data_IF_502450262041
#
_entry.id   IF_502450262041
#
_cell.length_a   1.000
_cell.length_b   1.000
_cell.length_c   1.000
_cell.angle_alpha   90.00
_cell.angle_beta   90.00
_cell.angle_gamma   90.00
#
_symmetry.space_group_name_H-M   'P 1'
#
loop_
_entity.id
_entity.type
_entity.pdbx_description
1 polymer ?
#
# COMPACT_ATOMS: atom_id res chain seq x y z
N UNK A 1 -3.66 8.49 8.41
CA UNK A 1 -4.63 9.66 8.20
C UNK A 1 -5.88 9.65 8.70
N UNK A 2 -6.28 11.19 9.26
CA UNK A 2 -7.24 11.48 10.31
C UNK A 2 -8.58 11.15 9.34
N UNK A 3 -9.65 10.68 10.27
CA UNK A 3 -10.86 10.27 9.73
C UNK A 3 -11.51 11.39 8.87
N UNK A 4 -11.34 12.33 9.45
CA UNK A 4 -11.48 13.99 9.45
C UNK A 4 -11.42 14.41 7.65
N UNK A 5 -10.25 14.10 7.64
CA UNK A 5 -9.23 14.40 6.51
C UNK A 5 -9.96 13.68 5.00
N UNK A 6 -10.25 12.26 5.61
CA UNK A 6 -10.34 11.34 4.71
C UNK A 6 -11.71 11.70 3.89
N UNK A 7 -13.02 11.99 4.74
CA UNK A 7 -14.14 12.35 4.86
C UNK A 7 -14.37 13.76 3.35
N UNK A 8 -13.66 14.83 4.00
CA UNK A 8 -13.40 15.90 3.51
C UNK A 8 -12.93 15.64 2.21
N UNK A 9 -11.96 14.74 2.13
CA UNK A 9 -10.92 14.70 0.67
C UNK A 9 -11.77 13.86 -0.61
N UNK A 10 -12.94 12.76 -0.03
CA UNK A 10 -13.98 12.19 -0.57
C UNK A 10 -14.94 12.60 -1.49
N UNK A 11 -15.38 13.97 0.05
CA UNK A 11 -16.53 14.96 -0.68
C UNK A 11 -16.27 15.75 -1.97
N UNK A 12 -14.85 16.28 -1.47
CA UNK A 12 -14.01 17.14 -2.79
C UNK A 12 -13.60 15.88 -4.25
N UNK A 13 -13.23 14.88 -3.98
CA UNK A 13 -13.16 13.96 -4.81
C UNK A 13 -14.17 13.67 -6.18
N UNK A 14 -15.50 13.96 -5.16
CA UNK A 14 -17.08 13.48 -5.56
C UNK A 14 -17.45 14.47 -6.22
N UNK A 15 -17.31 15.44 -5.60
CA UNK A 15 -17.87 16.18 -6.35
C UNK A 15 -17.36 17.59 -7.42
N UNK A 16 -15.48 16.92 -7.98
CA UNK A 16 -14.86 17.33 -8.86
C UNK A 16 -14.86 16.12 -10.22
N UNK A 17 -15.67 14.75 -9.55
CA UNK A 17 -15.60 13.95 -10.51
C UNK A 17 -17.30 14.02 -11.03
N UNK A 18 -18.27 13.98 -10.39
CA UNK A 18 -19.14 14.71 -10.56
C UNK A 18 -19.48 15.68 -11.31
N UNK A 19 -18.79 16.99 -11.21
CA UNK A 19 -18.31 18.16 -12.34
C UNK A 19 -17.57 17.86 -13.49
N UNK A 20 -17.01 16.79 -13.52
CA UNK A 20 -16.16 16.11 -14.88
C UNK A 20 -17.60 15.57 -15.62
N UNK A 21 -18.39 14.49 -14.94
CA UNK A 21 -19.48 13.94 -15.60
C UNK A 21 -20.32 14.60 -15.88
N UNK A 22 -20.56 15.87 -15.52
CA UNK A 22 -22.16 16.71 -15.63
C UNK A 22 -21.20 17.25 -17.22
N UNK A 23 -19.62 17.75 -17.16
CA UNK A 23 -19.15 18.39 -18.32
C UNK A 23 -19.12 17.32 -19.69
N UNK A 24 -19.20 16.00 -19.42
CA UNK A 24 -19.20 15.04 -20.54
C UNK A 24 -20.07 14.49 -21.01
N UNK A 25 -21.71 15.40 -20.16
CA UNK A 25 -23.06 14.91 -20.99
C UNK A 25 -23.14 15.82 -22.05
N UNK A 26 -22.68 17.15 -22.32
CA UNK A 26 -22.73 18.09 -23.70
C UNK A 26 -21.23 18.24 -23.82
N UNK A 27 -21.14 18.64 -25.13
CA UNK A 27 -20.16 18.29 -26.28
C UNK A 27 -19.87 19.94 -25.92
N UNK A 28 -20.71 21.09 -25.90
CA UNK A 28 -20.12 22.31 -25.19
C UNK A 28 -19.85 22.60 -23.96
N UNK A 29 -19.59 21.80 -22.81
CA UNK A 29 -19.26 21.26 -21.15
C UNK A 29 -17.92 21.27 -21.46
N UNK A 30 -16.68 20.78 -22.26
CA UNK A 30 -15.77 20.35 -22.11
C UNK A 30 -14.65 21.12 -21.64
N UNK A 31 -14.63 22.07 -21.42
CA UNK A 31 -14.29 23.05 -20.35
C UNK A 31 -14.09 22.26 -18.97
N UNK A 32 -15.82 22.57 -18.75
CA UNK A 32 -16.38 21.88 -17.36
C UNK A 32 -15.70 20.54 -16.88
N UNK A 33 -15.40 19.77 -17.68
CA UNK A 33 -14.96 18.42 -18.15
C UNK A 33 -13.72 18.41 -17.41
N UNK A 34 -12.66 19.11 -18.70
CA UNK A 34 -11.09 19.14 -17.95
C UNK A 34 -10.76 19.49 -16.94
N UNK A 35 -12.03 20.84 -16.47
CA UNK A 35 -11.57 21.43 -15.21
C UNK A 35 -11.98 20.62 -14.10
N UNK A 36 -12.77 19.75 -13.75
CA UNK A 36 -13.20 18.63 -12.64
C UNK A 36 -12.10 17.97 -12.83
N UNK A 37 -11.58 17.20 -14.34
CA UNK A 37 -10.50 16.51 -13.80
C UNK A 37 -8.98 16.78 -13.10
N UNK A 38 -8.53 17.85 -13.59
CA UNK A 38 -7.38 18.82 -12.80
C UNK A 38 -7.81 19.08 -11.64
N UNK A 39 -8.74 19.50 -11.01
CA UNK A 39 -9.56 19.45 -9.46
C UNK A 39 -8.89 17.94 -9.18
N UNK A 40 -9.35 17.06 -9.53
CA UNK A 40 -9.95 15.89 -8.88
C UNK A 40 -7.98 14.96 -8.97
N UNK A 41 -7.51 15.46 -9.81
CA UNK A 41 -6.48 15.05 -9.81
C UNK A 41 -4.60 15.70 -8.61
N UNK A 42 -5.02 16.76 -8.67
CA UNK A 42 -4.60 17.95 -7.75
C UNK A 42 -5.43 17.11 -6.19
N UNK A 43 -6.49 16.69 -5.91
CA UNK A 43 -6.54 16.39 -4.80
C UNK A 43 -5.93 14.79 -4.46
N UNK A 44 -6.21 14.06 -5.38
CA UNK A 44 -5.22 12.66 -5.56
C UNK A 44 -3.96 12.90 -4.85
N UNK A 45 -3.24 14.00 -5.79
CA UNK A 45 -1.95 14.17 -5.29
C UNK A 45 -1.82 14.65 -4.30
N UNK A 46 -1.72 15.61 -3.63
CA UNK A 46 -1.91 15.97 -2.11
C UNK A 46 -2.56 15.01 -1.03
N UNK A 47 -3.83 14.55 -1.31
CA UNK A 47 -4.03 14.08 -0.12
C UNK A 47 -3.62 12.34 -0.16
N UNK A 48 -3.66 12.14 -1.55
CA UNK A 48 -2.99 10.61 -1.04
C UNK A 48 -1.93 10.40 -2.13
N UNK A 49 -0.51 11.28 -1.44
CA UNK A 49 0.80 11.28 -1.69
C UNK A 49 1.67 10.03 -2.20
N UNK A 50 1.15 9.25 -1.34
CA UNK A 50 1.64 7.76 -1.36
C UNK A 50 1.29 6.81 -2.62
N UNK A 51 -0.03 7.03 -2.66
CA UNK A 51 -0.97 6.08 -3.41
C UNK A 51 -1.49 6.80 -4.96
N UNK A 52 -1.30 7.85 -5.15
CA UNK A 52 -1.48 8.92 -6.39
C UNK A 52 -1.15 7.90 -7.64
N UNK A 53 -0.18 6.94 -7.41
CA UNK A 53 0.50 6.13 -8.46
C UNK A 53 -0.60 5.28 -9.11
N UNK A 54 -1.51 4.90 -8.10
CA UNK A 54 -2.70 3.97 -8.32
C UNK A 54 -3.77 4.06 -9.10
N UNK A 55 -3.75 5.83 -9.42
CA UNK A 55 -4.59 6.02 -10.18
C UNK A 55 -4.55 6.20 -11.73
N UNK A 56 -2.85 5.68 -12.21
CA UNK A 56 -2.66 5.14 -13.31
C UNK A 56 -3.09 3.98 -14.00
N UNK A 57 -3.24 2.94 -12.72
CA UNK A 57 -3.92 1.96 -12.80
C UNK A 57 -5.11 1.41 -13.32
N UNK A 58 -6.07 2.27 -12.13
CA UNK A 58 -6.98 2.34 -11.70
C UNK A 58 -7.65 3.41 -13.31
N UNK A 59 -6.85 4.05 -14.02
CA UNK A 59 -7.25 4.90 -15.19
C UNK A 59 -6.94 3.71 -16.37
N UNK A 60 -6.45 2.64 -16.47
CA UNK A 60 -5.92 1.57 -17.02
C UNK A 60 -6.78 1.01 -17.48
N UNK A 61 -7.47 0.27 -16.22
CA UNK A 61 -8.49 -0.25 -15.49
C UNK A 61 -10.13 -0.03 -15.94
N UNK A 62 -9.93 1.12 -16.01
CA UNK A 62 -11.64 1.75 -16.53
C UNK A 62 -11.37 1.97 -18.03
N UNK A 63 -10.79 2.52 -18.71
CA UNK A 63 -10.10 2.50 -19.80
C UNK A 63 -10.44 1.09 -20.44
N UNK A 64 -9.79 0.30 -20.27
CA UNK A 64 -9.69 -0.61 -21.13
C UNK A 64 -10.82 -1.60 -20.87
N UNK A 65 -11.48 -1.97 -19.69
CA UNK A 65 -12.85 -2.53 -19.50
C UNK A 65 -13.96 -1.65 -20.35
N UNK A 66 -14.09 -0.19 -20.31
CA UNK A 66 -14.67 0.73 -20.93
C UNK A 66 -14.57 0.03 -22.48
N UNK A 67 -13.39 0.00 -23.02
CA UNK A 67 -12.86 -0.09 -24.48
C UNK A 67 -13.24 -1.77 -25.34
N UNK A 68 -13.47 -2.45 -23.93
CA UNK A 68 -13.31 -3.54 -24.49
C UNK A 68 -15.28 -3.94 -24.99
N UNK A 69 -16.12 -3.13 -24.33
CA UNK A 69 -17.79 -3.18 -24.66
C UNK A 69 -18.20 -2.04 -25.81
N UNK A 70 -16.92 -1.13 -26.07
CA UNK A 70 -17.16 -0.17 -27.22
C UNK A 70 -16.84 -0.67 -28.57
N UNK A 71 -15.92 -1.76 -28.25
CA UNK A 71 -15.10 -3.02 -29.50
C UNK A 71 -16.38 -3.94 -29.80
N UNK A 72 -16.72 -4.22 -29.07
CA UNK A 72 -17.91 -5.99 -28.60
C UNK A 72 -18.96 -4.92 -29.47
N UNK A 73 -19.62 -4.09 -28.66
CA UNK A 73 -21.29 -3.77 -29.19
C UNK A 73 -21.27 -2.57 -30.03
N UNK A 74 -20.24 -1.68 -30.29
CA UNK A 74 -20.59 -0.71 -31.17
C UNK A 74 -20.15 -0.84 -32.55
N UNK A 75 -18.55 -1.86 -32.57
CA UNK A 75 -17.56 -1.41 -33.75
C UNK A 75 -17.94 -2.81 -34.04
N UNK A 76 -18.05 -4.00 -33.74
CA UNK A 76 -18.18 -5.20 -34.26
C UNK A 76 -18.58 -5.66 -35.44
N UNK A 77 -19.67 -4.59 -35.43
CA UNK A 77 -20.38 -4.85 -36.97
C UNK A 77 -19.71 -4.24 -38.18
N UNK A 78 -18.65 -3.20 -37.89
CA UNK A 78 -17.95 -2.56 -38.87
C UNK A 78 -16.56 -4.15 -39.44
N UNK A 79 -16.32 -4.56 -38.31
CA UNK A 79 -15.20 -5.39 -38.57
C UNK A 79 -14.97 -6.24 -37.56
N UNK A 80 -14.89 -8.00 -37.78
CA UNK A 80 -14.76 -8.79 -36.73
C UNK A 80 -13.49 -8.66 -36.18
N UNK A 81 -12.62 -8.13 -35.92
CA UNK A 81 -11.54 -7.75 -35.31
C UNK A 81 -11.65 -6.90 -34.35
N UNK A 82 -12.88 -6.54 -34.21
CA UNK A 82 -13.40 -5.78 -32.85
C UNK A 82 -13.54 -6.64 -31.82
N UNK A 83 -14.07 -7.48 -32.11
CA UNK A 83 -14.15 -9.01 -31.32
C UNK A 83 -13.02 -9.37 -30.29
N UNK A 84 -12.12 -9.33 -31.44
CA UNK A 84 -10.54 -9.72 -30.68
C UNK A 84 -10.09 -8.67 -30.08
N UNK A 85 -10.17 -7.69 -30.68
CA UNK A 85 -9.83 -5.95 -29.81
C UNK A 85 -10.52 -6.12 -28.28
N UNK A 86 -11.52 -6.33 -28.26
CA UNK A 86 -12.19 -6.41 -27.24
C UNK A 86 -11.82 -7.23 -26.13
N UNK A 87 -11.70 -9.03 -26.48
CA UNK A 87 -11.29 -9.50 -25.31
C UNK A 87 -10.09 -9.24 -25.41
N UNK A 88 -8.99 -8.70 -26.07
CA UNK A 88 -7.94 -8.12 -25.56
C UNK A 88 -7.99 -7.38 -24.71
N UNK A 89 -8.78 -6.17 -24.52
CA UNK A 89 -8.76 -4.92 -23.64
C UNK A 89 -9.63 -5.64 -22.29
N UNK A 90 -10.88 -6.67 -22.42
CA UNK A 90 -11.03 -7.14 -20.99
C UNK A 90 -10.20 -7.88 -20.36
N UNK A 91 -8.78 -8.67 -21.19
CA UNK A 91 -8.17 -9.48 -20.76
C UNK A 91 -7.10 -8.55 -19.75
N UNK A 92 -6.68 -7.30 -20.86
CA UNK A 92 -5.80 -6.87 -20.19
C UNK A 92 -6.39 -5.97 -18.87
N UNK A 93 -7.55 -5.33 -18.79
CA UNK A 93 -8.22 -4.82 -17.62
C UNK A 93 -8.29 -5.76 -16.36
N UNK A 94 -8.35 -7.05 -16.58
CA UNK A 94 -8.36 -7.85 -15.28
C UNK A 94 -6.35 -8.05 -14.94
N UNK A 95 -5.64 -8.45 -15.98
CA UNK A 95 -4.42 -8.06 -16.14
C UNK A 95 -3.93 -7.14 -14.76
N UNK A 96 -3.98 -6.04 -15.48
CA UNK A 96 -3.99 -4.59 -14.47
C UNK A 96 -4.48 -4.99 -12.97
N UNK A 97 -5.74 -5.40 -12.92
CA UNK A 97 -6.43 -5.64 -12.18
C UNK A 97 -5.42 -6.68 -10.89
N UNK A 98 -5.66 -7.67 -11.15
CA UNK A 98 -4.53 -8.24 -10.46
C UNK A 98 -3.17 -8.20 -9.92
N UNK A 99 -2.64 -7.66 -10.81
CA UNK A 99 -0.85 -7.17 -10.50
C UNK A 99 -1.01 -5.75 -9.28
N UNK A 100 -2.31 -5.49 -9.77
CA UNK A 100 -2.59 -3.70 -8.27
C UNK A 100 -2.76 -4.83 -7.34
N UNK A 101 -4.13 -5.63 -7.37
CA UNK A 101 -4.37 -6.19 -5.98
C UNK A 101 -3.04 -7.23 -5.17
N UNK A 102 -2.05 -7.58 -6.13
CA UNK A 102 -0.79 -8.35 -5.56
C UNK A 102 0.08 -7.64 -5.04
N UNK A 103 0.56 -6.12 -5.99
CA UNK A 103 0.96 -5.40 -5.28
C UNK A 103 0.59 -4.57 -3.82
N UNK A 104 -0.64 -4.39 -3.79
CA UNK A 104 -1.03 -4.06 -2.53
C UNK A 104 -1.09 -5.13 -1.21
N UNK A 105 -1.78 -6.45 -1.96
CA UNK A 105 -1.03 -7.34 -0.75
C UNK A 105 0.09 -7.52 -0.21
N UNK A 106 1.05 -7.92 -1.31
CA UNK A 106 2.35 -7.62 -0.94
C UNK A 106 2.46 -6.96 -0.03
N UNK A 107 2.53 -5.44 -0.02
CA UNK A 107 2.62 -4.54 0.68
C UNK A 107 2.50 -4.57 1.93
N UNK A 108 0.64 -4.89 1.85
CA UNK A 108 -0.06 -4.94 3.11
C UNK A 108 0.90 -6.26 4.32
N UNK A 109 1.40 -7.54 3.32
CA UNK A 109 1.75 -8.15 4.20
C UNK A 109 3.16 -7.84 5.21
N UNK A 110 4.46 -7.15 4.56
CA UNK A 110 5.21 -6.60 5.16
C UNK A 110 4.59 -5.50 6.27
N UNK A 111 3.86 -4.63 6.08
CA UNK A 111 4.00 -3.94 7.18
C UNK A 111 2.45 -4.70 8.16
N UNK A 112 2.30 -5.63 8.17
CA UNK A 112 1.41 -6.83 8.84
C UNK A 112 1.42 -7.07 10.43
N UNK A 113 3.00 -7.13 10.85
CA UNK A 113 3.53 -7.16 12.59
C UNK A 113 3.27 -5.76 12.65
N UNK A 114 3.01 -4.48 12.04
CA UNK A 114 2.83 -3.05 12.86
C UNK A 114 1.37 -2.67 13.08
N UNK A 115 0.66 -2.82 11.85
CA UNK A 115 -0.82 -2.91 11.57
C UNK A 115 -1.38 -3.84 10.74
N UNK A 116 -1.97 -4.61 11.09
CA UNK A 116 -3.15 -5.60 10.31
C UNK A 116 -3.94 -4.87 9.56
N UNK A 117 -4.13 -4.38 8.37
CA UNK A 117 -4.85 -3.75 7.13
C UNK A 117 -5.73 -5.08 6.29
N UNK A 118 -6.78 -5.30 6.81
CA UNK A 118 -7.31 -6.12 5.59
C UNK A 118 -8.08 -5.49 4.23
N UNK A 119 -7.75 -6.41 3.49
CA UNK A 119 -7.73 -6.12 1.87
C UNK A 119 -8.85 -7.06 1.40
N UNK A 120 -9.75 -7.17 1.85
CA UNK A 120 -10.40 -8.22 1.41
C UNK A 120 -12.02 -7.24 0.46
N UNK A 121 -12.32 -6.12 1.48
CA UNK A 121 -13.82 -5.55 0.85
C UNK A 121 -12.67 -4.78 -0.02
N UNK A 122 -11.75 -4.25 0.30
CA UNK A 122 -11.05 -3.25 -1.11
C UNK A 122 -10.73 -4.28 -2.50
N UNK A 123 -10.50 -5.42 -2.19
CA UNK A 123 -10.39 -6.68 -3.21
C UNK A 123 -11.69 -6.78 -3.76
N UNK A 124 -12.37 -6.12 -3.55
CA UNK A 124 -14.10 -6.87 -3.74
C UNK A 124 -14.05 -5.19 -4.66
N UNK A 125 -13.81 -4.09 -3.93
CA UNK A 125 -14.12 -2.85 -4.83
C UNK A 125 -13.58 -2.92 -6.31
N UNK A 126 -12.42 -3.15 -6.19
CA UNK A 126 -11.49 -3.50 -7.32
C UNK A 126 -12.12 -4.02 -8.38
N UNK A 127 -12.82 -5.24 -7.49
CA UNK A 127 -13.75 -6.04 -8.91
C UNK A 127 -14.70 -5.77 -9.18
N UNK A 128 -15.46 -4.46 -8.46
CA UNK A 128 -17.16 -3.90 -8.86
C UNK A 128 -16.44 -3.21 -9.75
N UNK A 129 -15.06 -2.57 -9.29
CA UNK A 129 -14.85 -1.30 -10.59
C UNK A 129 -14.95 -1.42 -12.03
N UNK A 130 -14.25 -2.50 -12.25
CA UNK A 130 -14.39 -3.87 -13.43
C UNK A 130 -15.86 -3.62 -14.01
N UNK A 131 -16.10 -4.35 -13.55
CA UNK A 131 -17.74 -4.76 -13.55
C UNK A 131 -18.58 -3.72 -13.67
N UNK A 132 -18.82 -2.35 -12.90
CA UNK A 132 -19.23 -1.15 -13.43
C UNK A 132 -18.35 -0.25 -14.33
N UNK A 133 -17.60 -0.65 -14.67
CA UNK A 133 -16.88 0.65 -16.32
C UNK A 133 -17.45 -0.65 -17.03
N UNK A 134 -17.30 -1.49 -17.22
CA UNK A 134 -17.90 -2.19 -18.46
C UNK A 134 -19.75 -2.13 -18.45
N UNK A 135 -20.04 -2.27 -17.43
CA UNK A 135 -21.42 -1.83 -17.17
C UNK A 135 -22.31 -0.35 -17.68
N UNK A 136 -21.37 0.71 -17.06
CA UNK A 136 -21.28 2.40 -17.73
C UNK A 136 -20.89 2.03 -19.21
N UNK A 137 -19.82 1.46 -19.85
CA UNK A 137 -19.86 0.87 -21.25
C UNK A 137 -20.65 1.16 -21.87
N UNK A 138 -21.39 0.50 -21.23
CA UNK A 138 -22.56 -0.82 -21.82
C UNK A 138 -24.06 0.33 -22.10
N UNK A 139 -24.22 0.74 -20.89
CA UNK A 139 -24.99 1.76 -20.52
C UNK A 139 -25.36 2.92 -21.82
N UNK A 140 -23.47 3.21 -21.76
CA UNK A 140 -23.72 4.25 -22.71
C UNK A 140 -23.96 4.13 -24.27
N UNK A 141 -23.44 2.63 -24.36
CA UNK A 141 -23.60 2.36 -26.13
C UNK A 141 -25.13 2.11 -25.90
N UNK A 142 -25.70 1.74 -25.33
CA UNK A 142 -27.33 1.74 -25.61
C UNK A 142 -27.93 3.06 -25.38
N UNK A 143 -27.21 3.65 -24.68
CA UNK A 143 -27.94 4.98 -24.88
C UNK A 143 -27.40 6.05 -26.22
N UNK A 144 -26.35 5.89 -26.96
CA UNK A 144 -26.41 6.53 -28.00
C UNK A 144 -26.29 5.50 -29.13
N UNK A 145 -27.44 4.70 -29.47
CA UNK A 145 -27.86 3.78 -30.03
C UNK A 145 -29.33 4.01 -29.82
N UNK A 146 -29.93 5.21 -28.72
CA UNK A 146 -31.29 5.25 -28.55
C UNK A 146 -32.24 4.19 -28.32
N UNK A 147 -31.85 3.12 -27.91
CA UNK A 147 -31.85 1.72 -27.07
C UNK A 147 -32.91 1.81 -25.69
N UNK A 148 -31.88 3.02 -24.98
CA UNK A 148 -32.33 3.16 -23.24
C UNK A 148 -32.08 4.46 -23.02
N UNK A 149 -32.69 5.45 -21.91
CA UNK A 149 -32.55 6.04 -21.37
C UNK A 149 -31.00 6.31 -20.83
N UNK A 150 -30.55 7.49 -20.84
CA UNK A 150 -29.06 7.96 -20.01
C UNK A 150 -29.25 7.44 -18.21
N UNK A 151 -29.64 6.97 -18.26
CA UNK A 151 -30.06 6.91 -16.59
C UNK A 151 -29.03 5.56 -15.59
N UNK A 152 -29.02 4.88 -16.56
CA UNK A 152 -28.17 3.79 -16.12
C UNK A 152 -26.74 3.66 -15.97
N UNK A 153 -25.91 4.53 -17.15
CA UNK A 153 -24.87 5.28 -17.15
C UNK A 153 -24.51 6.07 -16.25
N UNK A 154 -25.75 7.36 -16.23
CA UNK A 154 -25.21 8.19 -14.79
C UNK A 154 -25.10 6.99 -13.29
N UNK A 155 -25.89 6.23 -13.07
CA UNK A 155 -25.69 5.52 -12.10
C UNK A 155 -24.40 4.67 -11.86
N UNK A 156 -24.13 4.32 -13.25
CA UNK A 156 -22.69 3.31 -12.65
C UNK A 156 -21.75 4.03 -12.56
N UNK A 157 -21.32 5.38 -13.66
CA UNK A 157 -20.43 6.40 -13.34
C UNK A 157 -20.72 7.02 -11.68
N UNK A 158 -21.69 7.35 -10.98
CA UNK A 158 -21.91 8.05 -9.88
C UNK A 158 -20.93 6.62 -8.64
N UNK A 159 -21.59 5.16 -9.09
CA UNK A 159 -21.06 4.26 -8.36
C UNK A 159 -19.31 4.11 -8.06
N UNK A 160 -18.93 4.31 -9.97
CA UNK A 160 -17.73 4.02 -10.09
C UNK A 160 -16.76 5.42 -9.19
N UNK A 161 -17.39 6.64 -9.15
CA UNK A 161 -16.79 7.47 -8.33
C UNK A 161 -16.68 7.64 -7.32
N UNK A 162 -18.02 6.87 -6.34
CA UNK A 162 -17.34 6.76 -5.24
C UNK A 162 -17.08 5.44 -4.66
N UNK A 163 -16.32 4.69 -5.57
CA UNK A 163 -15.31 3.76 -5.33
C UNK A 163 -14.06 4.18 -5.02
N UNK A 164 -13.79 5.38 -5.88
CA UNK A 164 -12.03 5.81 -5.91
C UNK A 164 -11.80 6.00 -4.70
N UNK A 165 -12.46 7.09 -3.89
CA UNK A 165 -11.53 7.35 -2.63
C UNK A 165 -11.41 6.12 -1.69
N UNK A 166 -12.17 5.02 -1.78
CA UNK A 166 -12.08 3.94 -0.70
C UNK A 166 -10.49 2.82 -1.40
N UNK A 167 -10.97 3.16 -2.52
CA UNK A 167 -9.87 2.29 -3.13
C UNK A 167 -8.16 2.72 -3.35
N UNK A 168 -8.27 4.20 -3.11
CA UNK A 168 -7.27 4.93 -2.78
C UNK A 168 -6.47 4.67 -1.21
N UNK A 169 -7.92 5.08 -0.57
CA UNK A 169 -7.59 5.19 0.71
C UNK A 169 -6.73 3.78 1.31
N UNK A 170 -7.20 2.42 1.00
CA UNK A 170 -6.19 1.48 1.57
C UNK A 170 -4.77 1.28 1.12
N UNK A 171 -4.62 1.34 0.07
CA UNK A 171 -3.11 1.62 -0.50
C UNK A 171 -2.31 2.86 0.33
N UNK A 172 -2.92 4.04 0.00
CA UNK A 172 -2.25 5.08 1.06
C UNK A 172 -2.27 4.77 2.33
N UNK A 173 -3.45 4.10 3.29
CA UNK A 173 -2.94 3.81 4.75
C UNK A 173 -1.63 2.27 4.67
N UNK A 174 -1.63 1.72 3.78
CA UNK A 174 -0.33 0.80 3.97
C UNK A 174 0.65 1.59 3.74
N UNK A 175 0.57 1.96 2.50
CA UNK A 175 2.13 2.55 2.09
C UNK A 175 2.69 3.93 3.38
N UNK A 176 1.79 4.69 3.67
CA UNK A 176 1.91 5.67 5.18
C UNK A 176 2.67 4.73 5.74
N UNK A 177 2.29 3.64 6.30
CA UNK A 177 3.31 2.34 7.09
C UNK A 177 4.56 2.01 6.36
N UNK A 178 4.40 1.74 4.63
CA UNK A 178 5.39 1.53 4.63
C UNK A 178 6.68 2.43 4.47
N UNK A 179 7.40 3.27 5.70
CA UNK A 179 8.46 3.75 5.46
C UNK A 179 9.76 3.15 4.96
N UNK A 180 10.40 3.32 3.94
CA UNK A 180 12.08 2.74 3.81
C UNK A 180 12.87 3.55 4.69
N UNK A 181 12.49 4.69 5.00
CA UNK A 181 13.41 5.23 5.81
C UNK A 181 13.23 5.40 7.64
N UNK A 182 11.23 4.27 7.73
CA UNK A 182 11.88 4.45 9.56
C UNK A 182 12.63 2.70 9.54
N UNK A 183 12.77 2.34 8.79
CA UNK A 183 13.60 1.43 8.83
C UNK A 183 15.15 1.69 9.26
N UNK A 184 15.29 2.85 9.36
CA UNK A 184 16.74 3.59 9.51
C UNK A 184 16.61 4.40 10.70
N UNK A 185 15.21 4.96 10.94
CA UNK A 185 15.04 5.61 12.08
C UNK A 185 14.96 4.36 13.45
N UNK A 186 14.15 3.56 13.32
CA UNK A 186 13.76 2.59 14.35
C UNK A 186 15.20 1.58 14.15
N UNK A 187 15.80 1.96 13.66
CA UNK A 187 17.12 0.90 14.29
C UNK A 187 18.25 1.29 14.49
N UNK A 188 17.90 3.01 14.71
CA UNK A 188 19.45 3.13 15.79
C UNK A 188 18.91 3.10 16.81
N UNK A 189 19.27 2.04 17.20
CA UNK A 189 19.26 2.07 18.90
C UNK A 189 19.93 2.75 19.15
N UNK A 190 19.95 3.88 20.11
CA UNK A 190 21.24 4.84 20.37
C UNK A 190 21.74 4.08 21.77
N UNK A 191 23.14 4.37 22.10
CA UNK A 191 23.78 4.40 23.03
C UNK A 191 22.91 4.94 24.34
N UNK A 192 22.41 4.18 25.33
CA UNK A 192 22.18 5.11 26.59
C UNK A 192 22.94 6.13 27.24
N UNK A 193 24.23 5.76 27.24
CA UNK A 193 25.14 6.55 27.66
C UNK A 193 25.64 7.93 26.93
N UNK A 194 25.91 7.90 25.98
CA UNK A 194 26.38 8.88 24.47
C UNK A 194 25.29 9.40 23.55
N UNK A 195 24.08 8.15 23.39
CA UNK A 195 23.12 9.16 22.43
C UNK A 195 23.31 8.85 21.00
N UNK A 196 24.75 8.36 20.80
CA UNK A 196 25.10 8.37 19.47
C UNK A 196 24.47 6.91 18.90
N UNK A 197 24.47 6.47 17.59
CA UNK A 197 23.64 5.09 17.71
C UNK A 197 25.03 3.92 17.57
N UNK A 198 24.27 2.83 18.17
CA UNK A 198 24.94 1.73 18.20
C UNK A 198 25.03 1.20 16.50
N UNK A 199 26.24 0.23 16.12
CA UNK A 199 26.62 -0.46 15.59
C UNK A 199 26.26 -2.02 15.41
N UNK A 200 25.35 -2.89 14.90
CA UNK A 200 25.64 -3.96 14.71
C UNK A 200 26.73 -4.92 14.86
N UNK A 201 27.25 -5.63 16.17
CA UNK A 201 28.18 -6.82 15.50
C UNK A 201 27.71 -8.49 15.89
N UNK A 202 28.06 -8.90 15.47
CA UNK A 202 27.80 -10.40 15.14
C UNK A 202 28.45 -10.98 16.88
N UNK A 203 28.02 -11.53 17.50
CA UNK A 203 28.75 -12.50 18.71
C UNK A 203 28.37 -14.62 18.09
N UNK A 204 28.84 -14.85 18.45
CA UNK A 204 28.74 -16.79 17.79
C UNK A 204 28.26 -17.24 19.56
N UNK A 205 27.58 -18.40 19.66
CA UNK A 205 27.17 -18.83 20.27
C UNK A 205 29.00 -20.01 21.01
N UNK A 206 29.00 -20.18 22.10
CA UNK A 206 30.11 -20.61 22.53
C UNK A 206 30.06 -22.37 22.45
N UNK A 207 28.37 -23.16 22.68
CA UNK A 207 28.57 -24.41 22.21
C UNK A 207 28.19 -24.50 20.75
N UNK A 208 27.04 -24.18 20.05
CA UNK A 208 27.05 -24.44 18.62
C UNK A 208 27.27 -23.70 17.53
N UNK A 209 28.30 -22.39 17.71
CA UNK A 209 28.68 -21.48 16.79
C UNK A 209 27.31 -20.81 16.11
N UNK A 210 26.00 -21.00 16.58
CA UNK A 210 24.87 -19.84 16.62
C UNK A 210 25.48 -18.61 15.99
N UNK A 211 25.31 -18.08 15.16
CA UNK A 211 25.31 -16.06 15.00
C UNK A 211 24.31 -15.46 15.94
N UNK A 212 24.58 -14.56 16.55
CA UNK A 212 23.31 -13.34 17.27
C UNK A 212 24.00 -11.89 16.88
N UNK A 213 23.06 -11.23 17.26
CA UNK A 213 23.56 -10.11 16.65
C UNK A 213 23.40 -9.14 18.43
N UNK A 214 24.61 -8.51 18.45
CA UNK A 214 24.97 -7.46 19.72
C UNK A 214 24.74 -5.99 18.99
N UNK A 215 25.07 -5.35 20.16
CA UNK A 215 25.42 -3.77 19.72
C UNK A 215 26.64 -3.39 20.17
N UNK A 216 27.17 -2.53 19.05
CA UNK A 216 28.26 -1.59 19.50
C UNK A 216 28.47 -0.06 20.08
N UNK A 217 28.74 0.59 20.71
CA UNK A 217 28.88 2.14 20.83
C UNK A 217 30.27 2.36 20.22
N UNK A 218 30.46 2.80 19.10
CA UNK A 218 31.97 3.32 18.88
C UNK A 218 32.71 4.75 19.90
N UNK A 219 31.95 5.15 20.52
CA UNK A 219 31.89 6.54 21.00
C UNK A 219 32.42 6.33 22.41
N UNK A 220 32.10 5.14 23.11
CA UNK A 220 31.94 4.77 24.74
C UNK A 220 33.19 3.09 24.37
N UNK A 221 33.19 2.83 23.40
CA UNK A 221 33.80 1.62 23.28
C UNK A 221 33.53 0.30 24.12
N UNK A 222 31.80 0.22 23.96
CA UNK A 222 31.22 -0.43 24.98
C UNK A 222 29.74 -1.60 23.90
N UNK A 223 29.86 -2.60 24.44
CA UNK A 223 28.96 -3.62 23.48
C UNK A 223 27.68 -3.36 24.43
N UNK A 224 26.31 -3.53 23.93
CA UNK A 224 25.10 -3.40 24.55
C UNK A 224 24.36 -4.99 24.12
N UNK A 225 23.88 -5.31 24.50
CA UNK A 225 22.52 -6.30 24.38
C UNK A 225 20.68 -5.97 24.89
N UNK A 226 19.96 -6.54 23.92
CA UNK A 226 18.46 -6.53 24.32
C UNK A 226 18.27 -7.49 25.72
N UNK A 227 18.03 -6.86 26.81
CA UNK A 227 17.90 -8.11 27.79
C UNK A 227 16.68 -9.10 27.26
N UNK A 228 16.64 -10.29 27.69
CA UNK A 228 15.60 -11.17 26.99
C UNK A 228 14.39 -11.37 28.11
N UNK A 229 14.65 -10.44 29.29
CA UNK A 229 12.94 -10.13 30.33
C UNK A 229 12.39 -8.86 29.84
N UNK A 230 12.99 -7.98 29.96
CA UNK A 230 12.40 -6.15 29.34
C UNK A 230 12.52 -5.86 28.60
N UNK A 231 13.16 -6.72 27.71
CA UNK A 231 14.05 -6.11 25.89
C UNK A 231 14.57 -4.36 26.32
N UNK A 232 14.87 -4.05 27.26
CA UNK A 232 15.66 -2.65 27.72
C UNK A 232 17.35 -3.23 27.10
N UNK A 233 17.80 -2.19 26.29
CA UNK A 233 19.39 -2.31 26.42
C UNK A 233 20.29 -2.04 27.49
N UNK A 234 21.07 -3.06 27.45
CA UNK A 234 22.24 -3.20 28.86
C UNK A 234 23.28 -3.47 28.35
N UNK A 235 24.13 -3.08 29.22
CA UNK A 235 25.95 -3.37 28.47
C UNK A 235 25.78 -4.43 28.77
N UNK A 236 26.58 -5.60 27.87
CA UNK A 236 26.84 -6.72 27.50
C UNK A 236 27.95 -7.18 28.72
N UNK A 237 28.35 -6.74 29.33
CA UNK A 237 29.97 -7.02 30.07
C UNK A 237 28.33 -6.84 31.59
N UNK A 238 27.89 -6.82 31.76
CA UNK A 238 26.58 -6.55 33.18
C UNK A 238 26.03 -7.84 33.59
N UNK A 239 26.52 -7.89 34.57
CA UNK A 239 25.99 -9.55 34.95
C UNK A 239 24.64 -9.23 35.20
N UNK A 240 23.69 -8.35 35.72
CA UNK A 240 22.21 -8.15 35.18
C UNK A 240 21.60 -7.27 34.97
N UNK A 241 20.58 -7.31 34.03
CA UNK A 241 19.99 -5.89 33.49
C UNK A 241 19.69 -5.16 34.22
N UNK A 242 20.55 -3.73 33.54
CA UNK A 242 19.92 -2.51 34.19
C UNK A 242 18.56 -1.92 34.47
N UNK A 243 17.55 -2.40 33.85
CA UNK A 243 16.64 -2.04 33.91
C UNK A 243 15.23 -2.75 34.91
N UNK A 244 15.61 -4.15 34.74
CA UNK A 244 14.81 -4.90 35.78
C UNK A 244 15.68 -5.78 36.70
N UNK A 245 16.55 -5.95 36.85
CA UNK A 245 17.57 -6.38 37.21
C UNK A 245 17.89 -8.39 37.40
N UNK A 246 17.15 -8.34 36.50
CA UNK A 246 17.20 -10.02 36.32
C UNK A 246 18.93 -10.09 35.86
N UNK A 247 18.87 -11.21 35.92
CA UNK A 247 20.55 -12.26 35.65
C UNK A 247 20.61 -12.50 34.29
N UNK A 248 21.43 -11.40 33.68
CA UNK A 248 21.85 -11.15 32.27
C UNK A 248 22.45 -12.99 31.57
N UNK A 249 21.68 -13.84 30.93
CA UNK A 249 21.58 -15.03 30.60
C UNK A 249 20.82 -15.24 29.16
N UNK A 250 21.67 -15.24 28.25
CA UNK A 250 21.16 -15.07 26.74
C UNK A 250 21.00 -16.63 26.46
N UNK A 251 19.94 -16.82 26.22
CA UNK A 251 19.19 -18.33 25.86
C UNK A 251 19.79 -18.60 23.90
N UNK A 252 20.27 -19.14 23.98
CA UNK A 252 20.85 -19.72 22.32
C UNK A 252 19.42 -20.26 22.02
N UNK A 253 19.06 -19.60 20.53
CA UNK A 253 17.56 -20.11 20.25
C UNK A 253 18.14 -21.59 19.39
N UNK A 254 19.49 -22.08 19.20
CA UNK A 254 19.56 -23.65 18.21
C UNK A 254 20.07 -24.23 18.98
N UNK A 255 20.65 -24.06 20.06
CA UNK A 255 21.35 -25.41 21.06
C UNK A 255 20.16 -25.20 22.29
N UNK A 256 19.58 -24.41 22.89
CA UNK A 256 18.61 -24.48 24.19
C UNK A 256 19.86 -23.89 25.47
N UNK A 257 21.14 -23.53 24.62
CA UNK A 257 22.05 -23.16 26.07
C UNK A 257 22.42 -22.24 26.73
N UNK A 258 22.26 -21.61 27.66
CA UNK A 258 22.06 -20.60 28.21
C UNK A 258 23.73 -20.26 28.05
N UNK A 259 23.86 -18.86 27.88
CA UNK A 259 25.65 -18.34 27.84
C UNK A 259 25.32 -16.61 28.36
N UNK A 260 26.35 -16.71 29.00
CA UNK A 260 26.34 -15.09 29.12
C UNK A 260 26.63 -14.33 27.78
N UNK A 261 26.66 -12.99 27.95
CA UNK A 261 26.93 -11.90 26.61
C UNK A 261 28.34 -11.91 26.59
N UNK A 262 29.62 -11.92 27.37
CA UNK A 262 30.71 -11.85 27.29
C UNK A 262 31.34 -12.98 26.47
N UNK A 263 30.37 -13.95 26.99
CA UNK A 263 31.03 -15.69 26.08
C UNK A 263 30.91 -15.46 25.10
N UNK A 264 29.52 -14.60 24.50
CA UNK A 264 29.01 -14.93 22.76
C UNK A 264 30.53 -13.80 21.64
N UNK A 265 30.91 -12.95 22.50
CA UNK A 265 31.52 -11.85 21.94
C UNK A 265 32.51 -11.89 22.08
N UNK A 266 33.47 -13.31 23.13
CA UNK A 266 34.88 -13.92 23.07
C UNK A 266 35.22 -14.71 21.85
N UNK A 267 34.21 -15.59 21.46
CA UNK A 267 33.93 -16.66 20.68
C UNK A 267 33.66 -15.86 18.67
N UNK A 268 33.73 -14.80 19.20
CA UNK A 268 33.61 -13.81 17.80
C UNK A 268 35.01 -13.22 17.07
N UNK A 269 35.78 -13.00 18.07
CA UNK A 269 37.41 -12.71 17.71
C UNK A 269 38.34 -14.01 17.25
#
# INVERSE_FOLDING_TARGET
>A
MDNSKFYLCSAVLLASSYLSLYGSLRHSHWIIWAIGIVIALGIIYVFYPHSWRYVINYSLIYSSSYSSILFIFLLAERHKLFILLGALSAIFSIYVAIKTLQEVVIKRNEVSDIQYISTGLWSLSLLLFIIFSASSAYSWVKWALAASPITPYIVFEGILIALIPYMLYIPEKILSLYHPDALIAEMLINCPNCGVPLITVQGTCPHCGAKRDFYYCDSGEEHFVKCPYCSGITNANAQKCEHCGEKLEILCKVCGRRATASEYLRTAQ
#
